data_IF_688497788240
#
_entry.id   IF_688497788240
#
_cell.length_a   1.000
_cell.length_b   1.000
_cell.length_c   1.000
_cell.angle_alpha   90.00
_cell.angle_beta   90.00
_cell.angle_gamma   90.00
#
_symmetry.space_group_name_H-M   'P 1'
#
loop_
_entity.id
_entity.type
_entity.pdbx_description
1 polymer ?
#
# COMPACT_ATOMS: atom_id res chain seq x y z
N UNK A 1 1.76 5.01 -5.82
CA UNK A 1 3.55 4.57 -5.22
C UNK A 1 4.81 5.74 -6.49
N UNK A 2 4.79 5.23 -7.27
CA UNK A 2 5.71 6.08 -8.08
C UNK A 2 5.49 7.45 -8.42
N UNK A 3 4.15 7.10 -9.21
CA UNK A 3 3.48 8.69 -9.71
C UNK A 3 3.15 9.45 -8.64
N UNK A 4 3.42 9.51 -7.25
CA UNK A 4 2.73 10.06 -6.09
C UNK A 4 4.30 10.22 -6.15
N UNK A 5 5.43 9.92 -6.08
CA UNK A 5 6.77 10.38 -5.91
C UNK A 5 7.17 11.57 -7.16
N UNK A 6 6.84 11.03 -7.91
CA UNK A 6 7.04 12.14 -9.25
C UNK A 6 6.56 13.44 -9.16
N UNK A 7 4.94 13.17 -9.07
CA UNK A 7 4.37 14.65 -8.69
C UNK A 7 4.47 15.40 -7.70
N UNK A 8 4.72 14.93 -6.33
CA UNK A 8 4.72 15.09 -5.43
C UNK A 8 5.87 15.81 -4.33
N UNK A 9 6.96 15.22 -4.63
CA UNK A 9 8.32 15.61 -4.10
C UNK A 9 9.34 15.84 -5.25
N UNK A 10 10.50 16.49 -4.50
CA UNK A 10 11.57 17.21 -4.85
C UNK A 10 12.60 16.44 -4.93
N UNK A 11 12.65 15.53 -5.71
CA UNK A 11 13.98 15.10 -6.50
C UNK A 11 14.96 15.27 -6.64
N UNK A 12 16.36 14.96 -5.31
CA UNK A 12 17.61 15.19 -5.58
C UNK A 12 18.38 14.06 -6.58
N UNK A 13 17.84 12.55 -6.79
CA UNK A 13 18.09 11.90 -7.26
C UNK A 13 17.38 11.11 -7.91
N UNK A 14 17.43 10.23 -9.18
CA UNK A 14 16.65 9.28 -9.61
C UNK A 14 16.06 7.92 -8.90
N UNK A 15 14.67 8.03 -8.92
CA UNK A 15 13.81 6.75 -8.29
C UNK A 15 14.17 5.55 -8.87
N UNK A 16 15.19 4.82 -7.92
CA UNK A 16 14.80 3.00 -8.39
C UNK A 16 13.87 2.79 -8.67
N UNK A 17 13.71 2.17 -10.21
CA UNK A 17 12.62 1.28 -10.17
C UNK A 17 12.60 -0.34 -9.81
N UNK A 18 11.94 -1.42 -9.66
CA UNK A 18 11.93 -2.31 -9.32
C UNK A 18 10.69 -3.33 -9.94
N UNK A 19 11.01 -4.66 -10.64
CA UNK A 19 9.89 -4.94 -11.25
C UNK A 19 8.62 -5.94 -10.04
N UNK A 20 9.35 -5.99 -8.73
CA UNK A 20 7.91 -6.77 -7.79
C UNK A 20 8.58 -5.76 -6.35
N UNK A 21 7.37 -6.22 -5.75
CA UNK A 21 7.35 -5.72 -4.33
C UNK A 21 8.98 -6.69 -3.60
N UNK A 22 8.75 -7.61 -3.76
CA UNK A 22 9.62 -8.79 -3.10
C UNK A 22 11.34 -8.21 -3.70
N UNK A 23 11.76 -7.84 -4.80
CA UNK A 23 13.27 -7.34 -5.24
C UNK A 23 13.43 -5.98 -4.62
N UNK A 24 12.47 -5.20 -4.63
CA UNK A 24 12.25 -3.84 -3.61
C UNK A 24 12.75 -3.69 -1.97
N UNK A 25 12.19 -4.91 -1.65
CA UNK A 25 11.77 -5.04 0.20
C UNK A 25 13.67 -5.72 0.13
N UNK A 26 14.26 -7.00 -0.94
CA UNK A 26 15.46 -6.83 -1.25
C UNK A 26 16.44 -6.31 -1.06
N UNK A 27 16.31 -5.17 -1.67
CA UNK A 27 17.50 -4.34 -1.88
C UNK A 27 17.24 -3.16 -1.18
N UNK A 28 16.24 -2.83 0.02
CA UNK A 28 16.07 -2.39 1.09
C UNK A 28 16.98 -3.10 1.99
N UNK A 29 16.79 -4.19 1.96
CA UNK A 29 17.37 -4.64 3.28
C UNK A 29 18.95 -5.18 2.94
N UNK A 30 19.31 -5.07 1.59
CA UNK A 30 20.84 -5.51 1.10
C UNK A 30 21.07 -3.72 1.70
N UNK A 31 20.33 -2.55 1.82
CA UNK A 31 21.27 -1.34 1.27
C UNK A 31 21.59 -0.93 0.43
N UNK A 32 20.81 -1.44 -0.79
CA UNK A 32 20.83 -1.32 -2.22
C UNK A 32 20.44 0.08 -2.27
N UNK A 33 18.92 0.43 -1.40
CA UNK A 33 18.57 1.56 -1.46
C UNK A 33 17.97 1.51 0.21
N UNK A 34 17.95 3.01 0.47
CA UNK A 34 17.34 3.40 1.53
C UNK A 34 16.41 3.18 2.32
N UNK A 35 15.15 3.47 1.17
CA UNK A 35 13.84 3.73 1.31
C UNK A 35 13.19 2.88 0.22
N UNK A 36 12.29 2.39 0.84
CA UNK A 36 10.77 2.12 -0.19
C UNK A 36 9.96 2.57 0.24
N UNK A 37 8.88 3.35 -0.92
CA UNK A 37 7.33 3.60 -0.55
C UNK A 37 6.57 2.76 -1.36
N UNK A 38 6.07 2.35 -0.47
CA UNK A 38 4.73 1.60 -0.76
C UNK A 38 3.80 1.37 0.38
N UNK A 39 2.63 1.04 -0.20
CA UNK A 39 1.28 0.96 0.54
C UNK A 39 1.34 0.52 2.05
N UNK A 40 0.88 1.33 2.62
CA UNK A 40 0.42 0.94 4.73
C UNK A 40 0.85 -0.22 4.94
N UNK A 41 -0.07 -0.94 4.52
CA UNK A 41 -0.65 -2.63 4.91
C UNK A 41 0.94 -3.51 4.29
N UNK A 42 0.95 -3.33 2.98
CA UNK A 42 2.24 -4.41 2.75
C UNK A 42 3.40 -3.56 3.80
N UNK A 43 3.81 -2.53 3.49
CA UNK A 43 5.10 -1.92 4.40
C UNK A 43 5.03 -2.55 5.66
N UNK A 44 3.94 -2.44 6.67
CA UNK A 44 3.41 -3.09 8.07
C UNK A 44 4.20 -4.85 7.77
N UNK A 45 3.45 -5.65 7.12
CA UNK A 45 3.56 -7.17 6.27
C UNK A 45 5.11 -7.27 6.19
N UNK A 46 5.86 -6.39 5.73
CA UNK A 46 7.47 -6.64 5.37
C UNK A 46 8.28 -5.89 6.20
N UNK A 47 7.62 -5.17 7.32
CA UNK A 47 8.66 -5.30 8.51
C UNK A 47 8.42 -6.10 9.27
N UNK A 48 6.99 -6.82 9.59
CA UNK A 48 6.68 -7.54 10.54
C UNK A 48 7.44 -8.80 10.02
N UNK A 49 7.86 -9.29 8.60
CA UNK A 49 8.10 -10.52 8.59
C UNK A 49 9.36 -10.79 8.36
N UNK A 50 10.50 -9.06 8.27
CA UNK A 50 11.60 -9.37 8.10
C UNK A 50 12.37 -9.41 9.48
N UNK A 51 12.79 -11.11 9.89
CA UNK A 51 13.40 -11.46 11.28
C UNK A 51 15.07 -10.78 11.05
N UNK A 52 15.90 -11.11 9.80
CA UNK A 52 17.25 -10.90 9.27
C UNK A 52 17.50 -9.17 9.20
N UNK A 53 16.88 -8.35 8.98
CA UNK A 53 17.26 -6.86 9.09
C UNK A 53 16.02 -6.07 9.87
N UNK A 54 16.52 -5.41 10.97
CA UNK A 54 15.52 -4.15 11.58
C UNK A 54 15.00 -3.10 10.32
N UNK A 55 14.04 -3.07 10.21
CA UNK A 55 13.24 -2.09 9.20
C UNK A 55 12.02 -1.39 10.21
N UNK A 56 12.24 -0.01 9.51
CA UNK A 56 10.91 0.72 10.10
C UNK A 56 10.07 1.44 9.51
N UNK A 57 8.76 1.74 9.81
CA UNK A 57 7.97 2.44 9.15
C UNK A 57 8.49 3.71 9.54
N UNK A 58 8.64 4.80 8.79
CA UNK A 58 9.66 6.47 9.28
C UNK A 58 8.34 7.36 8.67
N UNK A 59 6.96 7.16 8.04
CA UNK A 59 5.82 8.04 7.78
C UNK A 59 4.84 7.51 6.95
N UNK A 60 4.09 7.90 6.57
CA UNK A 60 3.39 7.75 5.08
C UNK A 60 2.53 9.61 4.90
N UNK A 61 2.28 8.86 3.53
CA UNK A 61 1.64 10.12 2.75
C UNK A 61 0.05 9.82 2.54
N UNK A 62 -0.52 10.64 2.87
CA UNK A 62 -2.26 10.81 2.42
C UNK A 62 -2.57 11.30 0.85
N UNK A 63 -2.65 9.99 -0.09
CA UNK A 63 -2.57 9.94 -1.29
C UNK A 63 -4.45 10.38 -1.45
N UNK A 64 -5.41 9.89 -0.49
CA UNK A 64 -6.63 9.37 -0.95
C UNK A 64 -6.83 8.80 -2.07
N UNK A 65 -6.54 7.64 -2.04
CA UNK A 65 -6.40 6.64 -2.74
C UNK A 65 -7.57 5.38 -2.19
N UNK A 66 -8.27 5.24 -2.98
CA UNK A 66 -9.05 3.44 -2.27
C UNK A 66 -8.67 2.28 -3.47
N UNK A 67 -8.79 1.58 -2.71
CA UNK A 67 -8.80 0.26 -3.38
C UNK A 67 -10.53 -0.40 -4.22
N UNK A 68 -10.21 -0.55 -5.34
CA UNK A 68 -11.40 -0.76 -6.14
C UNK A 68 -11.40 -2.36 -6.88
N UNK A 69 -12.27 -2.63 -7.47
CA UNK A 69 -12.57 -3.85 -8.37
C UNK A 69 -12.16 -2.96 -9.78
N UNK A 70 -11.43 -3.35 -10.90
CA UNK A 70 -11.41 -2.90 -11.66
C UNK A 70 -12.26 -3.97 -12.90
N UNK A 71 -12.80 -3.37 -13.68
CA UNK A 71 -14.44 -3.85 -14.89
C UNK A 71 -13.81 -3.00 -16.23
N UNK A 72 -14.39 -4.21 -16.93
CA UNK A 72 -14.87 -3.58 -18.45
C UNK A 72 -15.70 -2.35 -18.25
N UNK A 73 -15.55 -1.36 -19.50
CA UNK A 73 -16.64 -0.12 -19.53
C UNK A 73 -17.53 -0.63 -19.97
N UNK A 74 -18.55 -0.01 -19.53
CA UNK A 74 -19.97 -0.43 -19.72
C UNK A 74 -20.29 -1.54 -19.55
N UNK A 75 -20.06 -2.58 -18.45
CA UNK A 75 -20.46 -3.64 -18.25
C UNK A 75 -22.10 -3.63 -17.67
N UNK A 76 -22.68 -4.23 -17.67
CA UNK A 76 -23.99 -4.43 -16.97
C UNK A 76 -23.92 -5.07 -15.18
N UNK A 77 -22.75 -5.36 -15.07
CA UNK A 77 -22.33 -5.55 -13.59
C UNK A 77 -21.81 -5.21 -11.85
N UNK A 78 -21.45 -3.73 -12.88
CA UNK A 78 -21.45 -2.67 -12.43
C UNK A 78 -21.84 -2.42 -11.06
N UNK A 79 -23.34 -2.19 -11.39
CA UNK A 79 -24.47 -1.68 -10.59
C UNK A 79 -24.59 -2.60 -9.66
N UNK A 80 -24.67 -3.84 -9.66
CA UNK A 80 -24.87 -5.59 -8.74
C UNK A 80 -23.30 -5.42 -8.26
N UNK A 81 -22.25 -5.79 -7.95
CA UNK A 81 -20.90 -5.69 -7.73
C UNK A 81 -20.55 -3.97 -6.97
N UNK A 82 -21.30 -3.04 -7.27
CA UNK A 82 -21.32 -1.87 -6.31
C UNK A 82 -22.23 -1.75 -4.74
N UNK A 83 -23.18 -2.41 -5.69
CA UNK A 83 -24.33 -2.64 -4.19
C UNK A 83 -23.86 -4.06 -3.28
N UNK A 84 -23.24 -5.19 -3.59
CA UNK A 84 -22.48 -5.79 -2.92
C UNK A 84 -21.58 -5.49 -2.14
N UNK A 85 -20.44 -4.48 -2.67
CA UNK A 85 -19.57 -3.93 -1.77
C UNK A 85 -20.43 -3.29 -0.45
N UNK A 86 -21.18 -2.55 -1.12
CA UNK A 86 -21.67 -1.64 0.06
C UNK A 86 -22.24 -2.34 0.76
N UNK A 87 -22.94 -3.71 0.56
CA UNK A 87 -23.96 -4.67 1.71
C UNK A 87 -22.90 -5.32 2.80
N UNK A 88 -21.66 -6.04 1.90
CA UNK A 88 -20.41 -6.26 2.75
C UNK A 88 -19.58 -5.13 3.96
N UNK A 89 -19.89 -3.90 3.34
CA UNK A 89 -19.53 -2.82 4.42
C UNK A 89 -20.32 -2.81 5.04
N UNK A 90 -21.61 -2.49 5.33
CA UNK A 90 -22.84 -2.17 5.85
C UNK A 90 -22.85 -3.43 7.20
N UNK A 91 -22.57 -4.64 6.41
CA UNK A 91 -22.30 -5.98 7.17
C UNK A 91 -21.04 -6.06 7.86
N UNK A 92 -20.22 -4.97 7.92
CA UNK A 92 -18.83 -4.69 8.48
C UNK A 92 -18.13 -6.18 8.07
N UNK A 93 -17.89 -6.87 7.01
CA UNK A 93 -17.38 -8.05 6.31
C UNK A 93 -16.02 -7.40 5.68
N UNK A 94 -16.06 -6.58 5.20
CA UNK A 94 -14.69 -5.81 4.98
C UNK A 94 -13.72 -5.13 6.06
N UNK A 95 -14.40 -4.82 6.88
CA UNK A 95 -13.66 -4.71 8.41
C UNK A 95 -13.13 -5.68 9.09
N UNK A 96 -14.32 -6.99 9.38
CA UNK A 96 -13.41 -8.10 9.87
C UNK A 96 -12.26 -8.78 8.76
N UNK A 97 -12.63 -8.68 7.54
CA UNK A 97 -11.81 -8.92 6.96
C UNK A 97 -10.40 -8.20 6.56
N UNK A 98 -10.53 -7.07 6.73
CA UNK A 98 -9.32 -5.75 6.94
C UNK A 98 -8.00 -6.34 8.26
N UNK A 99 -8.99 -6.96 9.32
CA UNK A 99 -8.53 -6.83 10.97
C UNK A 99 -7.45 -8.02 10.48
N UNK A 100 -8.42 -9.40 10.07
CA UNK A 100 -8.12 -10.66 9.55
C UNK A 100 -6.66 -11.05 8.86
N UNK A 101 -6.28 -9.85 7.62
CA UNK A 101 -5.51 -10.43 6.88
C UNK A 101 -4.31 -8.78 6.83
N UNK A 102 -4.60 -7.49 7.19
CA UNK A 102 -3.62 -6.66 7.22
C UNK A 102 -3.53 -6.18 8.78
N UNK A 103 -2.31 -6.45 9.19
CA UNK A 103 -1.39 -6.43 10.54
C UNK A 103 -1.34 -4.80 10.65
N UNK A 104 -1.95 -4.09 11.66
CA UNK A 104 -1.74 -2.78 12.38
C UNK A 104 -1.82 -1.48 11.88
N UNK A 105 -2.97 -1.14 11.70
CA UNK A 105 -3.57 0.70 11.74
C UNK A 105 -2.73 1.40 12.67
N UNK A 106 -1.45 1.13 12.96
CA UNK A 106 -0.86 1.84 13.62
C UNK A 106 -0.46 3.31 13.25
N UNK A 107 -0.72 4.49 14.03
CA UNK A 107 -0.79 5.58 13.21
C UNK A 107 0.96 6.11 12.96
N UNK A 108 1.19 6.13 11.57
CA UNK A 108 2.37 6.78 11.05
C UNK A 108 2.05 8.55 11.08
N UNK A 109 3.58 8.88 11.20
CA UNK A 109 3.99 10.79 10.70
C UNK A 109 3.40 10.54 9.54
N UNK A 110 2.83 11.56 9.26
CA UNK A 110 2.17 11.97 8.12
C UNK A 110 3.05 13.04 7.61
N UNK A 111 3.61 13.00 5.99
CA UNK A 111 4.66 13.70 5.55
C UNK A 111 3.80 14.37 4.52
N UNK A 112 3.76 15.83 5.21
CA UNK A 112 3.69 17.28 4.30
C UNK A 112 4.49 17.24 2.74
#
# INVERSE_FOLDING_TARGET
GLTYIEENLELTQEVSQFDTTDITAAALKSGTIDVQVIDVPIAVGIMQTSEDVELALIGEFITNEEYGLAMEEGTPLKECVDAAIEELRDEGVLEDAQTEWFPGSTPLTVFE
#
